data_IF_776065671989
#
_entry.id   IF_776065671989
#
_cell.length_a   1.000
_cell.length_b   1.000
_cell.length_c   1.000
_cell.angle_alpha   90.00
_cell.angle_beta   90.00
_cell.angle_gamma   90.00
#
_symmetry.space_group_name_H-M   'P 1'
#
loop_
_entity.id
_entity.type
_entity.pdbx_description
1 polymer ?
#
# COMPACT_ATOMS: atom_id res chain seq x y z
N UNK A 1 4.73 28.57 50.54
CA UNK A 1 4.01 29.44 49.41
C UNK A 1 4.81 28.69 48.01
N UNK A 2 6.36 29.31 48.22
CA UNK A 2 7.08 28.87 47.27
C UNK A 2 6.92 27.71 46.53
N UNK A 3 6.91 26.19 48.00
CA UNK A 3 6.40 24.69 47.63
C UNK A 3 5.42 24.80 46.47
N UNK A 4 4.02 25.14 47.01
CA UNK A 4 2.84 24.94 46.43
C UNK A 4 3.09 25.60 45.07
N UNK A 5 3.92 26.53 44.72
CA UNK A 5 4.04 27.32 43.58
C UNK A 5 4.37 26.53 42.64
N UNK A 6 5.40 25.88 43.15
CA UNK A 6 6.50 24.90 42.33
C UNK A 6 5.59 23.78 41.53
N UNK A 7 5.24 22.71 42.84
CA UNK A 7 4.25 22.00 42.84
C UNK A 7 2.83 22.31 41.43
N UNK A 8 2.11 23.29 41.70
CA UNK A 8 1.12 23.95 40.42
C UNK A 8 2.09 23.88 38.74
N UNK A 9 2.97 24.52 39.00
CA UNK A 9 3.90 24.69 37.88
C UNK A 9 3.96 23.34 37.12
N UNK A 10 5.08 22.44 38.18
CA UNK A 10 5.10 20.85 37.81
C UNK A 10 4.01 20.39 36.90
N UNK A 11 2.78 20.29 37.99
CA UNK A 11 1.63 19.67 37.64
C UNK A 11 1.18 20.38 36.22
N UNK A 12 1.14 21.29 36.27
CA UNK A 12 0.78 22.32 34.42
C UNK A 12 2.15 21.98 33.27
N UNK A 13 2.89 21.90 33.78
CA UNK A 13 3.70 21.24 32.74
C UNK A 13 3.54 19.29 32.61
N UNK A 14 3.60 18.54 33.08
CA UNK A 14 3.01 17.37 33.08
C UNK A 14 1.63 17.11 32.32
N UNK A 15 0.55 17.90 32.72
CA UNK A 15 -0.59 17.68 31.76
C UNK A 15 -0.49 18.47 30.47
N UNK A 16 0.63 19.67 29.71
CA UNK A 16 0.64 19.95 29.26
C UNK A 16 1.61 18.89 28.01
N UNK A 17 2.51 18.73 28.62
CA UNK A 17 3.33 17.24 28.12
C UNK A 17 2.55 16.55 26.92
N UNK A 18 1.41 16.11 28.01
CA UNK A 18 0.84 14.63 28.07
C UNK A 18 -0.30 14.98 26.77
N UNK A 19 -0.83 16.30 26.52
CA UNK A 19 -2.08 16.59 25.84
C UNK A 19 -1.09 16.77 24.36
N UNK A 20 0.16 17.50 24.78
CA UNK A 20 0.75 17.91 23.57
C UNK A 20 1.20 16.17 22.68
N UNK A 21 1.74 15.29 23.44
CA UNK A 21 2.05 13.85 23.56
C UNK A 21 1.13 13.04 22.65
N UNK A 22 -0.16 12.90 23.50
CA UNK A 22 -1.18 12.71 22.87
C UNK A 22 -1.67 12.75 21.60
N UNK A 23 -1.94 13.92 20.95
CA UNK A 23 -2.39 14.74 19.97
C UNK A 23 -1.71 13.92 18.93
N UNK A 24 0.18 14.14 18.92
CA UNK A 24 0.81 13.95 18.35
C UNK A 24 1.19 12.58 18.01
N UNK A 25 0.79 11.77 18.79
CA UNK A 25 0.84 10.28 18.33
C UNK A 25 -0.70 9.83 17.47
N UNK A 26 -1.74 10.52 17.76
CA UNK A 26 -2.77 10.41 17.21
C UNK A 26 -2.91 10.57 15.93
N UNK A 27 -2.17 11.93 15.91
CA UNK A 27 -1.83 12.95 14.54
C UNK A 27 -1.25 12.13 13.48
N UNK A 28 -0.36 11.32 13.86
CA UNK A 28 0.55 10.42 12.84
C UNK A 28 0.07 9.26 12.79
N UNK A 29 -0.32 8.43 13.87
CA UNK A 29 -1.99 7.30 13.28
C UNK A 29 -2.41 7.65 12.32
N UNK A 30 -3.40 8.39 12.59
CA UNK A 30 -4.15 8.81 11.59
C UNK A 30 -3.31 9.39 9.92
N UNK A 31 -2.33 10.03 10.28
CA UNK A 31 -1.70 10.37 8.90
C UNK A 31 -1.18 8.81 8.10
N UNK A 32 -0.77 7.81 9.18
CA UNK A 32 -0.99 6.64 8.59
C UNK A 32 -2.08 5.83 7.78
N UNK A 33 -3.13 5.74 8.38
CA UNK A 33 -4.30 5.28 8.21
C UNK A 33 -4.52 6.03 6.97
N UNK A 34 -3.70 7.23 6.97
CA UNK A 34 -4.77 8.39 5.25
C UNK A 34 -4.38 7.93 3.95
N UNK A 35 -2.69 7.65 4.29
CA UNK A 35 -1.71 7.00 3.75
C UNK A 35 -1.89 5.84 2.97
N UNK A 36 -2.56 4.65 4.53
CA UNK A 36 -2.84 3.52 3.30
C UNK A 36 -4.01 3.11 2.72
N UNK A 37 -5.25 4.71 3.26
CA UNK A 37 -6.29 4.75 2.26
C UNK A 37 -5.75 5.35 0.69
N UNK A 38 -5.22 5.77 0.54
CA UNK A 38 -3.94 6.35 -0.71
C UNK A 38 -3.80 4.95 -1.49
N UNK A 39 -3.13 4.16 -0.93
CA UNK A 39 -3.12 2.52 -1.47
C UNK A 39 -4.37 2.03 -1.89
N UNK A 40 -5.46 2.27 -1.05
CA UNK A 40 -7.12 1.60 -1.26
C UNK A 40 -7.16 1.72 -2.70
N UNK A 41 -7.00 3.51 -2.86
CA UNK A 41 -7.87 4.09 -3.71
C UNK A 41 -7.05 3.26 -5.48
N UNK A 42 -5.68 3.19 -5.38
CA UNK A 42 -4.90 2.93 -6.58
C UNK A 42 -5.24 1.27 -6.82
N UNK A 43 -5.33 0.64 -5.63
CA UNK A 43 -5.78 -0.97 -5.85
C UNK A 43 -6.96 -1.06 -6.34
N UNK A 44 -7.98 -0.20 -5.89
CA UNK A 44 -9.28 -0.71 -6.31
C UNK A 44 -9.39 -0.13 -7.74
N UNK A 45 -8.92 1.19 -8.26
CA UNK A 45 -8.83 1.70 -9.79
C UNK A 45 -8.17 0.90 -10.60
N UNK A 46 -6.78 0.10 -10.04
CA UNK A 46 -6.46 -1.08 -10.88
C UNK A 46 -7.19 -1.91 -11.19
N UNK A 47 -8.01 -2.66 -10.13
CA UNK A 47 -8.84 -3.67 -10.20
C UNK A 47 -9.97 -3.35 -11.29
N UNK A 48 -10.59 -2.00 -10.72
CA UNK A 48 -11.81 -1.71 -12.05
C UNK A 48 -11.13 -1.75 -13.63
N UNK A 49 -10.49 -1.55 -13.62
CA UNK A 49 -9.10 -1.35 -15.03
C UNK A 49 -9.55 -2.96 -16.09
N UNK A 50 -9.84 -3.96 -14.99
CA UNK A 50 -9.28 -5.45 -15.15
C UNK A 50 -10.73 -6.12 -16.32
N UNK A 51 -11.82 -5.94 -15.83
CA UNK A 51 -12.95 -5.89 -16.51
C UNK A 51 -12.77 -5.87 -18.01
N UNK A 52 -12.57 -4.52 -18.21
CA UNK A 52 -12.67 -3.45 -19.49
C UNK A 52 -11.41 -4.44 -20.61
N UNK A 53 -10.10 -4.60 -19.75
CA UNK A 53 -8.85 -5.40 -19.83
C UNK A 53 -9.35 -6.86 -20.60
N UNK A 54 -9.96 -7.57 -19.81
CA UNK A 54 -10.84 -9.18 -20.08
C UNK A 54 -11.53 -8.81 -21.37
N UNK A 55 -12.73 -8.13 -21.37
CA UNK A 55 -13.56 -8.36 -22.29
C UNK A 55 -12.50 -7.89 -23.74
N UNK A 56 -11.60 -6.80 -23.72
CA UNK A 56 -11.01 -6.02 -24.94
C UNK A 56 -9.97 -7.73 -25.29
N UNK A 57 -9.40 -8.24 -24.27
CA UNK A 57 -8.63 -9.84 -24.83
C UNK A 57 -9.41 -10.28 -25.30
N UNK A 58 -10.61 -10.87 -24.75
CA UNK A 58 -11.66 -12.02 -25.48
C UNK A 58 -12.47 -11.24 -26.57
N UNK A 59 -12.37 -10.45 -27.34
CA UNK A 59 -12.71 -10.10 -28.51
C UNK A 59 -11.38 -10.76 -29.62
N UNK A 60 -10.13 -11.15 -29.30
CA UNK A 60 -9.50 -11.53 -30.28
C UNK A 60 -8.52 -13.13 -29.57
N UNK A 61 -9.05 -13.26 -28.48
CA UNK A 61 -7.90 -14.82 -27.62
C UNK A 61 -9.16 -15.47 -27.13
N UNK A 62 -10.30 -15.91 -27.33
CA UNK A 62 -11.46 -15.99 -26.76
C UNK A 62 -11.20 -17.91 -26.31
N UNK A 63 -10.08 -18.19 -26.78
CA UNK A 63 -9.60 -19.48 -26.12
C UNK A 63 -8.87 -19.68 -24.80
N UNK A 64 -8.56 -18.57 -24.71
CA UNK A 64 -7.17 -18.33 -23.22
C UNK A 64 -8.37 -17.95 -22.17
N UNK A 65 -9.38 -19.51 -21.71
CA UNK A 65 -10.10 -19.09 -20.48
C UNK A 65 -9.32 -19.35 -19.79
N UNK A 66 -8.10 -20.22 -19.10
CA UNK A 66 -7.34 -20.23 -18.24
C UNK A 66 -6.73 -18.94 -17.40
N UNK A 67 -6.50 -17.99 -18.16
CA UNK A 67 -5.47 -16.67 -18.21
C UNK A 67 -6.80 -15.86 -17.47
N UNK A 68 -8.02 -15.85 -17.95
CA UNK A 68 -9.17 -15.15 -17.55
C UNK A 68 -9.49 -15.05 -16.31
N UNK A 69 -9.85 -16.44 -15.58
CA UNK A 69 -9.92 -17.79 -14.91
C UNK A 69 -9.07 -15.99 -13.69
N UNK A 70 -7.73 -16.92 -14.10
CA UNK A 70 -6.55 -16.48 -13.03
C UNK A 70 -6.51 -14.55 -12.77
N UNK A 71 -6.88 -14.08 -13.67
CA UNK A 71 -6.84 -12.32 -13.35
C UNK A 71 -8.28 -12.01 -12.90
N UNK A 72 -9.20 -12.68 -13.14
CA UNK A 72 -10.72 -12.72 -12.56
C UNK A 72 -10.24 -12.60 -10.76
N UNK A 73 -9.54 -13.87 -10.88
CA UNK A 73 -9.66 -14.61 -9.12
C UNK A 73 -8.89 -13.43 -8.70
N UNK A 74 -7.42 -13.04 -9.48
CA UNK A 74 -6.99 -12.48 -8.75
C UNK A 74 -7.24 -10.84 -8.87
N UNK A 75 -7.64 -10.52 -9.12
CA UNK A 75 -8.67 -8.48 -9.58
C UNK A 75 -9.47 -9.26 -7.92
N UNK A 76 -10.34 -10.18 -7.75
CA UNK A 76 -11.11 -10.51 -6.37
C UNK A 76 -10.71 -10.36 -5.24
N UNK A 77 -9.43 -10.97 -5.33
CA UNK A 77 -8.22 -11.07 -4.32
C UNK A 77 -7.55 -9.59 -3.77
N UNK A 78 -7.42 -8.47 -4.67
CA UNK A 78 -7.20 -7.31 -4.83
C UNK A 78 -8.56 -6.58 -4.63
N UNK A 79 -9.41 -6.74 -4.63
CA UNK A 79 -10.93 -5.90 -3.51
C UNK A 79 -11.05 -6.32 -2.18
N UNK A 80 -11.12 -7.81 -2.24
CA UNK A 80 -11.13 -7.81 -0.63
C UNK A 80 -9.58 -7.84 -0.22
N UNK A 81 -8.79 -7.39 -0.32
CA UNK A 81 -7.84 -6.79 0.43
C UNK A 81 -7.63 -5.57 0.54
N UNK A 82 -8.28 -4.74 -0.30
CA UNK A 82 -8.66 -3.26 -0.24
C UNK A 82 -9.68 -2.82 0.58
N UNK A 83 -10.78 -3.47 0.84
CA UNK A 83 -11.20 -3.53 2.30
C UNK A 83 -10.84 -3.76 3.41
N UNK A 84 -9.90 -4.35 3.64
CA UNK A 84 -9.49 -4.76 5.16
C UNK A 84 -8.31 -4.00 5.24
N UNK A 85 -7.50 -3.52 6.66
CA UNK A 85 -6.53 -2.95 7.19
C UNK A 85 -5.14 -3.29 6.89
N UNK A 86 -4.90 -4.82 6.52
CA UNK A 86 -4.12 -5.77 6.42
C UNK A 86 -3.34 -5.71 5.22
N UNK A 87 -2.40 -4.88 5.51
CA UNK A 87 -1.55 -4.33 4.63
C UNK A 87 -0.56 -5.57 4.07
N UNK A 88 -0.23 -6.73 4.91
CA UNK A 88 0.85 -8.09 3.89
C UNK A 88 -0.48 -8.23 3.03
N UNK A 89 -1.88 -8.31 3.26
CA UNK A 89 -2.75 -9.07 2.38
C UNK A 89 -2.68 -8.08 1.31
N UNK A 90 -2.67 -6.73 1.52
CA UNK A 90 -2.71 -6.37 0.33
C UNK A 90 -1.83 -6.59 -0.90
N UNK A 91 -0.69 -6.11 -0.27
CA UNK A 91 0.69 -6.17 -0.61
C UNK A 91 0.69 -7.70 -1.74
N UNK A 92 0.60 -9.07 -0.73
CA UNK A 92 0.25 -10.23 -1.72
C UNK A 92 -0.71 -10.62 -2.71
N UNK A 93 -1.92 -9.78 -2.65
CA UNK A 93 -3.10 -9.54 -3.74
C UNK A 93 -2.48 -8.74 -5.02
N UNK A 94 -2.17 -7.58 -4.57
CA UNK A 94 -1.44 -6.32 -5.71
C UNK A 94 0.13 -7.18 -6.74
N UNK A 95 0.39 -8.21 -5.57
CA UNK A 95 2.03 -9.03 -6.44
C UNK A 95 1.18 -10.06 -7.37
N UNK A 96 -0.18 -10.76 -6.79
CA UNK A 96 -0.62 -12.04 -7.63
C UNK A 96 -1.55 -11.17 -9.01
N UNK A 97 -2.16 -10.16 -8.63
CA UNK A 97 -2.59 -9.62 -9.81
C UNK A 97 -1.68 -8.72 -10.58
N UNK A 98 -0.64 -8.24 -10.32
CA UNK A 98 1.03 -8.48 -11.65
C UNK A 98 1.31 -9.11 -12.02
N UNK A 99 1.11 -10.58 -11.49
CA UNK A 99 1.66 -11.56 -11.86
C UNK A 99 0.97 -12.36 -12.82
N UNK A 100 -0.25 -12.01 -13.26
CA UNK A 100 -1.77 -12.29 -13.92
C UNK A 100 -1.44 -11.43 -15.13
N UNK A 101 -0.95 -10.17 -15.14
CA UNK A 101 -0.92 -9.17 -15.88
C UNK A 101 0.52 -8.92 -16.72
N UNK A 102 0.85 -9.83 -16.38
CA UNK A 102 2.85 -10.31 -17.70
C UNK A 102 1.94 -11.67 -17.93
N UNK A 103 1.28 -12.49 -17.40
CA UNK A 103 0.83 -13.60 -18.44
C UNK A 103 -0.35 -13.50 -19.55
N UNK A 104 -1.16 -12.05 -18.81
CA UNK A 104 -1.75 -11.25 -20.06
C UNK A 104 -1.01 -11.12 -21.44
N UNK A 105 -0.49 -10.30 -20.69
CA UNK A 105 0.78 -9.38 -21.65
C UNK A 105 1.07 -10.99 -22.88
N UNK A 106 1.68 -11.70 -22.00
CA UNK A 106 2.49 -12.86 -22.81
C UNK A 106 1.77 -13.64 -24.04
N UNK A 107 -0.02 -13.58 -23.74
CA UNK A 107 -1.02 -13.82 -24.56
C UNK A 107 -1.07 -12.61 -25.50
N UNK A 108 -1.51 -11.85 -25.31
CA UNK A 108 -1.04 -10.43 -26.22
C UNK A 108 -0.14 -10.44 -27.45
N UNK A 109 1.11 -11.32 -27.04
CA UNK A 109 2.18 -11.57 -28.14
C UNK A 109 2.06 -12.69 -29.37
N UNK A 110 1.37 -13.85 -28.74
CA UNK A 110 0.61 -14.37 -29.80
C UNK A 110 -0.49 -13.97 -30.55
N UNK A 111 -0.98 -12.93 -30.79
CA UNK A 111 -2.13 -11.82 -31.50
C UNK A 111 -1.49 -10.27 -31.69
N UNK A 112 -1.51 -10.98 -33.30
CA UNK A 112 -0.58 -9.33 -33.19
C UNK A 112 -1.80 -8.14 -33.43
N UNK A 113 -2.99 -8.62 -33.91
CA UNK A 113 -4.35 -7.58 -34.05
C UNK A 113 -4.53 -6.98 -32.60
N UNK A 114 -4.57 -7.74 -31.91
CA UNK A 114 -4.62 -7.60 -30.01
C UNK A 114 -3.49 -6.65 -29.79
N UNK A 115 -2.21 -6.91 -30.00
CA UNK A 115 -0.75 -6.12 -29.74
C UNK A 115 -1.31 -5.01 -30.17
N UNK A 116 -1.50 -4.52 -31.45
CA UNK A 116 -1.99 -2.91 -32.12
C UNK A 116 -2.74 -2.71 -32.18
N UNK A 117 -3.84 -2.98 -31.03
CA UNK A 117 -5.30 -2.63 -30.63
C UNK A 117 -5.27 -1.24 -29.79
N UNK A 118 -5.73 -0.40 -30.63
CA UNK A 118 -5.58 0.96 -29.54
C UNK A 118 -5.87 1.22 -28.23
N UNK A 119 -7.25 0.36 -27.36
CA UNK A 119 -7.86 0.44 -26.47
C UNK A 119 -6.81 -0.57 -25.49
N UNK A 120 -6.61 -1.73 -26.11
CA UNK A 120 -5.80 -2.45 -25.38
C UNK A 120 -4.23 -1.77 -24.62
N UNK A 121 -3.76 -1.14 -25.67
CA UNK A 121 -2.46 -0.12 -25.32
C UNK A 121 -3.05 0.91 -24.66
N UNK A 122 -4.01 1.51 -24.54
CA UNK A 122 -4.34 2.63 -23.70
C UNK A 122 -4.71 2.16 -22.13
N UNK A 123 -5.73 1.01 -22.17
CA UNK A 123 -5.89 -0.02 -20.62
C UNK A 123 -4.43 -0.54 -20.38
N UNK A 124 -3.69 -0.54 -21.13
CA UNK A 124 -2.18 -1.12 -20.51
C UNK A 124 -1.56 0.38 -20.00
N UNK A 125 -1.39 1.16 -21.05
CA UNK A 125 -0.77 2.57 -20.02
C UNK A 125 -1.59 3.05 -18.79
N UNK A 126 -2.77 2.79 -18.82
CA UNK A 126 -3.73 3.22 -17.66
C UNK A 126 -2.73 2.31 -16.32
N UNK A 127 -2.83 1.07 -16.37
CA UNK A 127 -2.55 0.24 -15.51
C UNK A 127 -0.98 0.13 -14.89
N UNK A 128 0.01 0.99 -15.91
CA UNK A 128 1.29 1.33 -16.12
C UNK A 128 1.07 2.52 -15.14
N UNK A 129 0.57 3.79 -15.02
CA UNK A 129 0.26 4.67 -14.69
C UNK A 129 -0.29 4.48 -13.10
N UNK A 130 -1.21 3.87 -12.93
CA UNK A 130 -1.61 2.99 -11.71
C UNK A 130 -0.35 2.59 -10.89
N UNK A 131 0.15 1.93 -11.47
CA UNK A 131 1.06 0.90 -10.85
C UNK A 131 2.37 1.70 -10.33
N UNK A 132 2.65 3.45 -11.19
CA UNK A 132 3.35 4.16 -10.64
C UNK A 132 3.02 4.74 -9.43
N UNK A 133 1.67 5.21 -9.50
CA UNK A 133 0.77 5.51 -8.35
C UNK A 133 1.16 4.82 -6.99
N UNK A 134 0.40 3.50 -7.61
CA UNK A 134 0.70 2.47 -6.05
C UNK A 134 1.92 2.39 -5.86
N UNK A 135 3.59 2.32 -6.06
CA UNK A 135 4.51 2.49 -5.51
C UNK A 135 4.84 3.67 -5.02
N UNK A 136 4.03 5.12 -5.30
CA UNK A 136 4.79 5.95 -4.83
C UNK A 136 3.54 6.54 -3.08
N UNK A 137 2.25 5.76 -3.88
CA UNK A 137 1.46 5.31 -2.63
C UNK A 137 2.04 4.57 -0.95
N UNK A 138 2.53 3.56 -1.50
CA UNK A 138 3.72 2.45 -0.85
C UNK A 138 4.67 3.44 0.13
N UNK A 139 5.61 4.18 -0.97
CA UNK A 139 6.63 5.04 0.16
C UNK A 139 6.21 5.92 0.69
N UNK A 140 4.87 6.71 0.20
CA UNK A 140 4.56 7.47 1.41
C UNK A 140 3.57 6.95 2.86
N UNK A 141 3.33 5.86 2.69
CA UNK A 141 2.80 5.21 3.67
C UNK A 141 3.75 4.68 4.41
N UNK A 142 4.39 3.87 3.80
CA UNK A 142 6.07 3.74 5.12
C UNK A 142 7.01 4.58 5.49
N UNK A 143 6.59 6.02 4.65
CA UNK A 143 7.13 7.29 5.10
C UNK A 143 6.18 7.92 6.28
N UNK A 144 5.18 7.82 6.14
CA UNK A 144 4.59 7.66 7.75
C UNK A 144 4.32 6.84 9.04
N UNK A 145 4.26 5.19 8.09
CA UNK A 145 4.68 4.63 9.40
C UNK A 145 6.11 4.39 10.07
N UNK A 146 7.00 5.03 9.30
CA UNK A 146 8.77 5.12 9.53
C UNK A 146 8.36 6.56 10.91
N UNK A 147 7.86 7.19 10.68
CA UNK A 147 7.26 8.74 11.19
C UNK A 147 6.58 8.24 13.08
N UNK A 148 5.77 7.61 13.02
CA UNK A 148 4.33 6.83 13.55
C UNK A 148 5.40 6.09 14.60
N UNK A 149 6.48 5.00 13.75
CA UNK A 149 7.01 3.76 14.48
C UNK A 149 8.19 4.64 15.83
N UNK A 150 8.82 5.87 14.70
CA UNK A 150 9.52 6.49 15.93
C UNK A 150 8.91 7.24 16.75
N UNK A 151 8.07 7.97 16.96
CA UNK A 151 7.63 8.06 18.24
C UNK A 151 6.95 7.29 19.07
N UNK A 152 6.57 5.71 18.59
CA UNK A 152 6.12 4.97 19.14
C UNK A 152 7.45 4.16 20.43
N UNK A 153 8.79 4.35 19.74
CA UNK A 153 10.03 3.69 20.52
C UNK A 153 10.56 4.49 21.28
N UNK A 154 10.49 5.82 20.52
CA UNK A 154 11.68 6.91 21.36
C UNK A 154 10.57 7.84 22.61
N UNK A 155 11.75 8.11 23.64
CA UNK A 155 11.85 8.93 24.57
C UNK A 155 11.21 10.36 23.82
N UNK A 156 10.01 11.33 24.83
CA UNK A 156 9.61 10.49 25.48
C UNK A 156 8.17 10.44 25.55
N UNK A 157 8.15 10.16 23.84
CA UNK A 157 6.07 9.68 23.68
C UNK A 157 5.99 8.19 24.02
N UNK A 158 7.23 7.16 24.04
CA UNK A 158 6.79 5.86 24.14
C UNK A 158 5.91 5.92 25.50
N UNK A 159 6.58 6.81 26.35
CA UNK A 159 5.48 6.66 27.78
C UNK A 159 4.07 6.59 27.49
N UNK A 160 3.67 7.42 26.31
CA UNK A 160 1.92 7.76 26.40
C UNK A 160 1.27 6.54 25.27
N UNK A 161 2.07 5.91 24.38
CA UNK A 161 1.52 5.12 23.52
C UNK A 161 0.50 4.29 23.66
N UNK A 162 0.37 3.48 25.13
CA UNK A 162 -0.79 3.03 25.33
C UNK A 162 -2.04 3.76 26.41
N UNK A 163 -1.81 5.06 26.69
CA UNK A 163 -3.05 6.10 26.98
C UNK A 163 -3.49 6.37 25.54
N UNK A 164 -2.23 6.89 24.55
CA UNK A 164 -2.77 6.96 23.27
C UNK A 164 -3.68 6.02 22.25
N UNK A 165 -3.50 4.58 22.68
CA UNK A 165 -4.13 3.73 22.08
C UNK A 165 -3.64 3.43 20.34
N UNK A 166 -2.26 3.97 20.65
CA UNK A 166 -1.40 3.78 19.43
C UNK A 166 0.20 2.79 19.07
N UNK A 167 -0.30 1.95 18.62
CA UNK A 167 0.68 0.95 18.49
C UNK A 167 1.83 1.04 17.20
N UNK A 168 2.78 0.32 16.94
CA UNK A 168 3.30 -0.02 15.77
C UNK A 168 2.69 -0.19 14.78
N UNK A 169 2.85 0.11 13.82
CA UNK A 169 2.45 -0.16 12.23
C UNK A 169 3.33 -0.98 11.16
N UNK A 170 2.75 -1.90 10.72
CA UNK A 170 3.91 -3.13 9.87
C UNK A 170 4.00 -1.87 8.55
N UNK A 171 5.27 -1.96 7.65
CA UNK A 171 4.89 -1.53 6.82
C UNK A 171 4.79 -1.99 5.52
N UNK A 172 4.56 -1.69 4.35
CA UNK A 172 3.99 -2.52 3.02
C UNK A 172 5.66 -2.41 2.49
N UNK A 173 6.35 -3.42 3.07
CA UNK A 173 7.12 -4.06 2.40
C UNK A 173 6.78 -5.17 1.35
N UNK A 174 7.16 -5.49 -0.04
CA UNK A 174 7.51 -6.21 -0.97
C UNK A 174 8.22 -7.51 -0.28
N UNK A 175 7.24 -8.90 -0.61
CA UNK A 175 7.67 -10.19 0.22
C UNK A 175 8.92 -10.39 0.25
N UNK A 176 9.45 -10.95 1.25
CA UNK A 176 11.04 -11.51 1.06
C UNK A 176 11.96 -11.50 0.21
N UNK A 177 11.47 -11.75 -1.12
CA UNK A 177 12.63 -12.02 -2.10
C UNK A 177 13.53 -10.82 -2.59
N UNK A 178 13.01 -9.84 -2.32
CA UNK A 178 13.82 -8.53 -2.93
C UNK A 178 15.10 -7.96 -2.09
N UNK A 179 15.30 -8.58 -0.66
CA UNK A 179 16.58 -7.88 0.02
C UNK A 179 18.42 -8.02 -0.53
N UNK A 180 17.96 -8.70 -1.48
CA UNK A 180 19.46 -8.96 -2.08
C UNK A 180 20.09 -8.35 -3.60
N UNK A 181 20.42 -7.31 -3.69
CA UNK A 181 21.02 -6.75 -4.92
C UNK A 181 21.83 -8.06 -5.52
N UNK A 182 21.53 -8.69 -6.82
CA UNK A 182 22.21 -9.41 -6.95
C UNK A 182 23.99 -9.01 -7.12
N UNK A 183 24.93 -9.94 -6.80
CA UNK A 183 26.51 -9.38 -7.05
C UNK A 183 26.73 -10.32 -8.11
N UNK A 184 27.30 -8.59 -8.63
CA UNK A 184 27.68 -9.30 -10.03
C UNK A 184 28.83 -10.04 -10.18
N UNK A 185 29.18 -11.07 -9.93
CA UNK A 185 30.43 -11.26 -10.18
C UNK A 185 31.25 -11.79 -11.71
N UNK A 186 31.99 -11.23 -12.65
CA UNK A 186 32.42 -10.94 -13.59
C UNK A 186 33.42 -12.31 -13.23
N UNK A 187 33.13 -13.18 -14.33
CA UNK A 187 34.25 -14.19 -14.48
C UNK A 187 34.65 -13.85 -15.79
#
# INVERSE_FOLDING_TARGET
MLIAIIVVVVIVALVGFVIVGFNKLRTTDIGAQEALGGIDVQLTRRADLIPNLVETVKGYAAHEKGVFEEITQARAGVQAAAAGDDVVAKAAADQALQGSLVKLNAVAEAYPDLKANTNFLDLQKQLADTEDQISFARTYYNDAVATLNKLVVTIPWMFLTGMAGVGKREFYDAPEGQQAPPTISFT
#
